data_IF_905817998751
#
_entry.id   IF_905817998751
#
_cell.length_a   1.000
_cell.length_b   1.000
_cell.length_c   1.000
_cell.angle_alpha   90.00
_cell.angle_beta   90.00
_cell.angle_gamma   90.00
#
_symmetry.space_group_name_H-M   'P 1'
#
loop_
_entity.id
_entity.type
_entity.pdbx_description
1 polymer ?
#
# COMPACT_ATOMS: atom_id res chain seq x y z
N UNK A 1 -76.03 -46.16 -52.82
CA UNK A 1 -76.03 -45.34 -52.19
C UNK A 1 -74.89 -45.70 -51.40
N UNK A 2 -72.97 -44.90 -51.79
CA UNK A 2 -72.10 -45.40 -50.77
C UNK A 2 -71.79 -44.71 -49.70
N UNK A 3 -71.65 -44.87 -49.01
CA UNK A 3 -71.12 -44.25 -47.39
C UNK A 3 -69.82 -44.53 -47.03
N UNK A 4 -69.49 -42.88 -47.37
CA UNK A 4 -67.34 -42.60 -46.94
C UNK A 4 -67.83 -42.53 -45.43
N UNK A 5 -66.51 -43.41 -45.50
CA UNK A 5 -65.86 -43.49 -43.68
C UNK A 5 -64.99 -42.48 -43.87
N UNK A 6 -64.74 -41.29 -42.97
CA UNK A 6 -63.60 -40.77 -42.68
C UNK A 6 -62.85 -41.25 -41.52
N UNK A 7 -61.83 -41.04 -41.57
CA UNK A 7 -60.57 -41.83 -40.36
C UNK A 7 -59.83 -40.84 -40.14
N UNK A 8 -59.76 -40.27 -38.73
CA UNK A 8 -58.67 -39.31 -38.32
C UNK A 8 -57.42 -39.39 -38.42
N UNK A 9 -56.79 -38.82 -38.99
CA UNK A 9 -55.50 -38.72 -39.45
C UNK A 9 -54.57 -38.48 -37.70
N UNK A 10 -53.97 -38.61 -37.14
CA UNK A 10 -53.41 -38.44 -35.94
C UNK A 10 -51.98 -38.08 -36.75
N UNK A 11 -51.69 -36.44 -36.08
CA UNK A 11 -50.36 -36.22 -36.50
C UNK A 11 -49.83 -36.40 -35.24
N UNK A 12 -48.69 -36.93 -35.23
CA UNK A 12 -47.47 -36.99 -34.70
C UNK A 12 -46.25 -35.74 -34.49
N UNK A 13 -46.63 -34.90 -33.53
CA UNK A 13 -45.75 -34.04 -33.49
C UNK A 13 -44.48 -34.41 -32.85
N UNK A 14 -43.35 -34.78 -33.54
CA UNK A 14 -41.90 -34.51 -33.35
C UNK A 14 -41.21 -33.74 -33.23
N UNK A 15 -41.01 -33.24 -32.12
CA UNK A 15 -40.18 -32.11 -31.65
C UNK A 15 -38.88 -32.43 -31.05
N UNK A 16 -37.84 -32.16 -32.35
CA UNK A 16 -36.51 -32.13 -32.52
C UNK A 16 -36.18 -31.24 -31.43
N UNK A 17 -35.61 -31.55 -30.01
CA UNK A 17 -34.89 -30.41 -29.18
C UNK A 17 -33.67 -30.40 -29.59
N UNK A 18 -33.51 -28.88 -29.82
CA UNK A 18 -32.13 -28.50 -30.20
C UNK A 18 -31.27 -28.43 -29.26
N UNK A 19 -30.51 -29.45 -28.60
CA UNK A 19 -29.62 -28.79 -27.22
C UNK A 19 -28.70 -28.22 -27.84
N UNK A 20 -28.70 -26.80 -27.10
CA UNK A 20 -27.68 -26.27 -27.67
C UNK A 20 -26.29 -26.34 -26.35
N UNK A 21 -25.14 -26.79 -26.67
CA UNK A 21 -24.01 -26.91 -25.59
C UNK A 21 -23.88 -25.84 -24.47
N UNK A 22 -24.12 -26.02 -23.38
CA UNK A 22 -23.65 -25.65 -22.62
C UNK A 22 -22.60 -24.92 -22.47
N UNK A 23 -22.56 -23.74 -22.57
CA UNK A 23 -21.35 -22.54 -22.32
C UNK A 23 -20.52 -23.18 -20.95
N UNK A 24 -19.21 -23.67 -21.23
CA UNK A 24 -18.11 -24.31 -20.78
C UNK A 24 -17.65 -23.12 -19.46
N UNK A 25 -18.34 -22.63 -18.35
CA UNK A 25 -17.87 -22.31 -17.19
C UNK A 25 -15.98 -22.46 -16.72
N UNK A 26 -15.13 -21.10 -17.30
CA UNK A 26 -14.28 -21.64 -16.96
C UNK A 26 -13.86 -21.08 -15.71
N UNK A 27 -13.16 -22.33 -14.79
CA UNK A 27 -13.10 -22.28 -13.68
C UNK A 27 -11.72 -21.70 -13.50
N UNK A 28 -11.17 -21.27 -12.01
CA UNK A 28 -10.18 -20.54 -11.75
C UNK A 28 -10.11 -21.55 -10.23
N UNK A 29 -8.94 -21.81 -10.35
CA UNK A 29 -8.22 -22.65 -8.98
C UNK A 29 -7.03 -21.77 -8.44
N UNK A 30 -6.87 -21.86 -7.85
CA UNK A 30 -6.07 -21.36 -7.27
C UNK A 30 -4.72 -22.91 -6.76
N UNK A 31 -3.24 -21.87 -7.16
CA UNK A 31 -2.34 -23.24 -7.04
C UNK A 31 -1.10 -22.89 -6.73
N UNK A 32 -0.94 -23.39 -5.22
CA UNK A 32 0.13 -22.78 -5.12
C UNK A 32 1.52 -22.08 -5.87
N UNK A 33 1.67 -21.44 -6.00
CA UNK A 33 3.09 -21.04 -6.82
C UNK A 33 4.89 -21.22 -5.70
N UNK A 34 4.53 -20.39 -4.91
CA UNK A 34 5.97 -20.66 -3.87
C UNK A 34 5.29 -20.87 -2.21
N UNK A 35 6.02 -21.32 -1.31
CA UNK A 35 5.36 -21.83 -0.33
C UNK A 35 6.55 -21.29 0.87
N UNK A 36 6.47 -21.08 2.43
CA UNK A 36 7.57 -21.08 3.20
C UNK A 36 8.26 -19.43 3.04
N UNK A 37 7.66 -18.57 2.62
CA UNK A 37 7.80 -17.32 2.56
C UNK A 37 7.96 -16.68 3.66
N UNK A 38 8.86 -15.59 3.88
CA UNK A 38 8.66 -14.47 5.33
C UNK A 38 8.34 -13.12 4.97
N UNK A 39 6.80 -13.38 5.45
CA UNK A 39 6.12 -11.79 5.60
C UNK A 39 6.33 -11.30 3.74
N UNK A 40 5.50 -12.07 2.86
CA UNK A 40 5.61 -11.47 1.49
C UNK A 40 4.43 -10.21 1.34
N UNK A 41 4.84 -8.81 0.89
CA UNK A 41 4.63 -8.08 0.90
C UNK A 41 4.35 -7.78 -0.70
N UNK A 42 5.14 -7.82 -2.25
CA UNK A 42 5.00 -7.83 -3.33
C UNK A 42 5.65 -8.75 -4.46
N UNK A 43 4.95 -9.12 -4.99
CA UNK A 43 5.70 -10.06 -6.51
C UNK A 43 5.14 -9.61 -7.41
N UNK A 44 7.00 -9.38 -8.37
CA UNK A 44 6.67 -8.52 -9.73
C UNK A 44 7.39 -9.73 -10.23
N UNK A 45 7.72 -8.74 -12.02
CA UNK A 45 8.65 -9.29 -12.43
C UNK A 45 9.42 -7.96 -12.93
N UNK A 46 10.57 -8.46 -13.82
CA UNK A 46 11.94 -7.66 -14.23
C UNK A 46 10.77 -6.97 -15.88
N UNK A 47 9.95 -7.36 -16.44
CA UNK A 47 9.88 -6.73 -17.03
C UNK A 47 10.91 -7.15 -18.68
N UNK A 48 11.67 -8.05 -18.46
CA UNK A 48 13.06 -8.23 -19.45
C UNK A 48 12.78 -9.80 -20.33
N UNK A 49 11.71 -10.10 -20.39
CA UNK A 49 10.93 -11.16 -21.21
C UNK A 49 11.65 -12.76 -20.64
N UNK A 50 12.26 -12.65 -19.33
CA UNK A 50 12.80 -13.51 -18.95
C UNK A 50 11.94 -14.55 -18.17
N UNK A 51 10.60 -14.16 -17.39
CA UNK A 51 9.84 -14.22 -16.48
C UNK A 51 10.20 -14.90 -15.61
N UNK A 52 11.30 -14.38 -14.69
CA UNK A 52 11.38 -14.33 -13.51
C UNK A 52 10.57 -13.69 -12.16
N UNK A 53 10.16 -14.23 -11.25
CA UNK A 53 9.32 -13.78 -10.64
C UNK A 53 10.20 -13.14 -9.12
N UNK A 54 10.15 -12.23 -8.85
CA UNK A 54 10.56 -11.83 -7.81
C UNK A 54 9.58 -11.48 -6.70
N UNK A 55 9.78 -11.44 -5.85
CA UNK A 55 8.85 -11.43 -4.10
C UNK A 55 9.74 -10.65 -3.37
N UNK A 56 9.26 -9.60 -3.18
CA UNK A 56 9.41 -8.98 -1.77
C UNK A 56 9.09 -9.23 0.10
N UNK A 57 9.85 -10.18 0.44
CA UNK A 57 9.92 -10.25 1.98
C UNK A 57 9.99 -8.92 3.10
N UNK A 58 9.08 -8.59 3.51
CA UNK A 58 9.07 -7.50 4.67
C UNK A 58 10.20 -7.19 5.28
N UNK A 59 10.94 -8.41 6.19
CA UNK A 59 12.00 -8.41 6.39
C UNK A 59 13.52 -7.34 5.78
N UNK A 60 13.57 -7.51 4.43
CA UNK A 60 14.19 -6.92 3.54
C UNK A 60 15.34 -7.83 2.55
N UNK A 61 14.69 -8.75 2.48
CA UNK A 61 14.86 -9.84 1.17
C UNK A 61 14.21 -9.71 0.35
N UNK A 62 14.17 -9.44 -1.23
CA UNK A 62 13.97 -10.08 -2.27
C UNK A 62 14.42 -11.41 -2.62
N UNK A 63 13.50 -12.07 -3.01
CA UNK A 63 13.65 -13.67 -3.46
C UNK A 63 13.49 -13.60 -5.38
N UNK A 64 13.80 -14.58 -6.25
CA UNK A 64 13.97 -14.86 -7.23
C UNK A 64 13.36 -16.19 -7.30
N UNK A 65 12.86 -16.16 -8.25
CA UNK A 65 12.29 -17.61 -9.16
C UNK A 65 12.29 -17.52 -10.70
N UNK A 66 13.27 -18.26 -11.44
CA UNK A 66 12.85 -18.51 -12.59
C UNK A 66 11.34 -19.38 -13.03
N UNK A 67 11.70 -19.46 -14.45
CA UNK A 67 10.34 -20.11 -14.94
C UNK A 67 10.77 -22.12 -14.45
N UNK A 68 10.08 -22.38 -13.90
CA UNK A 68 10.12 -23.80 -14.22
C UNK A 68 11.06 -24.38 -12.80
N UNK A 69 11.82 -22.89 -11.55
CA UNK A 69 12.78 -23.66 -10.75
C UNK A 69 11.60 -23.87 -9.72
N UNK A 70 12.27 -24.58 -8.85
CA UNK A 70 11.25 -25.65 -7.90
C UNK A 70 11.56 -24.81 -6.43
N UNK A 71 12.20 -23.61 -6.27
CA UNK A 71 12.51 -22.86 -5.15
C UNK A 71 13.33 -21.83 -5.56
N UNK A 72 12.57 -20.24 -4.82
CA UNK A 72 13.61 -19.19 -5.40
C UNK A 72 14.86 -18.87 -4.23
N UNK A 73 15.53 -18.51 -5.26
CA UNK A 73 16.72 -17.86 -4.61
C UNK A 73 16.97 -16.60 -3.74
N UNK A 74 18.01 -16.09 -3.29
CA UNK A 74 17.88 -15.19 -2.81
C UNK A 74 18.66 -13.94 -3.79
N UNK A 75 17.95 -12.70 -4.44
CA UNK A 75 18.53 -11.98 -5.57
C UNK A 75 18.76 -10.88 -4.67
N UNK A 76 18.40 -10.23 -3.02
CA UNK A 76 18.70 -9.09 -2.76
C UNK A 76 18.54 -9.33 -1.52
N UNK A 77 19.56 -9.00 -0.89
CA UNK A 77 19.78 -8.97 0.89
C UNK A 77 20.07 -7.58 1.90
N UNK A 78 19.20 -6.77 2.03
CA UNK A 78 19.54 -5.54 2.68
C UNK A 78 18.90 -5.72 4.36
N UNK A 79 18.44 -6.83 5.19
CA UNK A 79 18.19 -6.88 6.25
C UNK A 79 19.09 -6.11 7.07
N UNK A 80 19.96 -6.15 6.99
CA UNK A 80 20.87 -5.02 8.17
C UNK A 80 20.93 -3.18 7.89
N UNK A 81 20.17 -3.09 6.74
CA UNK A 81 19.42 -1.65 6.72
C UNK A 81 17.87 -1.56 7.07
N UNK A 82 16.84 -2.70 6.99
CA UNK A 82 15.76 -2.55 7.31
C UNK A 82 15.19 -2.41 8.85
N UNK A 83 14.58 -1.49 8.83
CA UNK A 83 13.85 -1.60 10.39
C UNK A 83 12.78 -2.14 10.08
N UNK A 84 11.93 -3.33 10.61
CA UNK A 84 10.84 -4.30 10.43
C UNK A 84 10.27 -3.88 11.77
N UNK A 85 9.06 -4.05 11.37
CA UNK A 85 7.81 -3.80 12.43
C UNK A 85 6.42 -2.83 12.22
N UNK A 86 5.46 -3.23 12.58
CA UNK A 86 4.25 -2.66 12.13
C UNK A 86 3.81 -2.69 10.57
N UNK A 87 4.24 -1.63 9.70
CA UNK A 87 4.35 -1.32 7.88
C UNK A 87 5.47 -0.56 7.67
N UNK A 88 6.41 -0.79 8.82
CA UNK A 88 7.69 -0.71 8.33
C UNK A 88 8.48 -2.30 8.15
N UNK A 89 8.95 -1.82 6.88
CA UNK A 89 10.34 -3.06 5.92
C UNK A 89 10.47 -2.77 5.09
N UNK A 90 11.10 -3.46 4.14
CA UNK A 90 11.12 -3.62 2.48
C UNK A 90 9.92 -3.12 2.09
N UNK A 91 9.26 -2.35 0.99
CA UNK A 91 7.52 -2.57 1.23
C UNK A 91 7.67 -2.33 -0.64
N UNK A 92 8.40 -2.47 -1.43
CA UNK A 92 8.56 -2.08 -2.26
C UNK A 92 10.03 -2.03 -3.63
N UNK A 93 9.10 -2.72 -4.86
CA UNK A 93 10.49 -2.95 -5.90
C UNK A 93 10.06 -3.03 -7.02
N UNK A 94 10.87 -2.22 -8.05
CA UNK A 94 10.33 -2.10 -9.82
C UNK A 94 11.38 -2.22 -10.18
N UNK A 95 11.72 -1.95 -11.87
CA UNK A 95 12.69 -2.54 -12.16
C UNK A 95 12.67 -1.62 -13.42
N UNK A 96 13.95 -1.07 -13.88
CA UNK A 96 13.70 0.61 -14.75
C UNK A 96 13.11 -0.30 -16.20
N UNK A 97 12.58 0.90 -16.55
CA UNK A 97 11.98 0.33 -18.19
C UNK A 97 12.93 -0.21 -18.98
N UNK A 98 14.32 -0.05 -18.87
CA UNK A 98 15.29 -0.43 -19.61
C UNK A 98 16.36 -1.16 -18.91
N UNK A 99 15.89 -2.46 -17.60
CA UNK A 99 16.23 -3.27 -17.00
C UNK A 99 17.37 -4.13 -17.57
N UNK A 100 16.81 -4.67 -18.81
CA UNK A 100 17.88 -5.62 -19.39
C UNK A 100 19.04 -4.77 -20.15
N UNK A 101 19.08 -3.30 -20.67
CA UNK A 101 20.07 -2.62 -21.21
C UNK A 101 20.57 -2.39 -20.08
N UNK A 102 20.57 -1.80 -18.68
CA UNK A 102 21.42 -0.90 -17.85
C UNK A 102 21.34 -1.75 -16.27
N UNK A 103 20.47 -2.72 -15.99
CA UNK A 103 20.43 -3.38 -15.03
C UNK A 103 19.92 -3.02 -13.99
N UNK A 104 19.20 -1.33 -13.61
CA UNK A 104 19.14 -0.72 -12.47
C UNK A 104 17.95 -1.24 -12.02
N UNK A 105 17.58 -1.15 -11.11
CA UNK A 105 16.43 -1.41 -10.06
C UNK A 105 16.12 -0.69 -8.58
N UNK A 106 14.89 -0.51 -8.17
CA UNK A 106 14.63 0.38 -7.11
C UNK A 106 13.89 0.15 -6.13
N UNK A 107 14.14 0.22 -5.18
CA UNK A 107 13.51 -0.33 -3.45
C UNK A 107 12.57 0.61 -2.75
N UNK A 108 11.71 0.50 -2.12
CA UNK A 108 11.26 1.37 -1.18
C UNK A 108 11.21 0.48 0.36
N UNK A 109 12.25 1.34 1.57
CA UNK A 109 12.42 0.49 2.59
C UNK A 109 12.48 1.57 3.72
N UNK A 110 11.80 1.21 4.71
CA UNK A 110 12.23 1.86 6.22
C UNK A 110 13.81 1.79 6.61
N UNK A 111 14.18 2.73 6.83
CA UNK A 111 15.45 2.61 7.18
C UNK A 111 16.14 2.31 9.33
N UNK A 112 16.71 1.21 9.29
CA UNK A 112 17.17 1.29 10.88
C UNK A 112 18.32 2.09 11.04
N UNK A 113 18.30 3.03 12.09
CA UNK A 113 17.45 3.10 13.15
C UNK A 113 16.46 4.12 13.55
N UNK A 114 16.36 4.74 12.42
CA UNK A 114 15.42 6.30 12.55
C UNK A 114 13.48 5.61 11.84
N UNK A 115 13.82 4.91 11.21
CA UNK A 115 12.61 4.85 10.35
C UNK A 115 11.92 5.45 9.25
N UNK A 116 12.83 6.32 9.03
CA UNK A 116 12.60 6.99 7.88
C UNK A 116 12.85 6.34 6.51
N UNK A 117 11.72 6.71 5.13
CA UNK A 117 11.69 6.02 4.02
C UNK A 117 12.56 6.23 3.19
N UNK A 118 13.67 5.28 2.85
CA UNK A 118 14.54 5.61 1.42
C UNK A 118 13.57 4.97 0.07
N UNK A 119 14.16 5.52 -0.76
CA UNK A 119 14.15 5.50 -2.12
C UNK A 119 15.49 5.10 -2.79
N UNK A 120 15.69 3.51 -2.75
CA UNK A 120 17.10 3.26 -3.49
C UNK A 120 17.09 2.81 -4.63
N UNK A 121 18.18 3.02 -5.39
CA UNK A 121 18.93 2.35 -6.63
C UNK A 121 19.75 1.65 -6.67
N UNK A 122 19.93 0.26 -7.26
CA UNK A 122 20.60 -1.09 -7.35
C UNK A 122 20.52 -1.38 -8.33
N UNK A 123 21.88 -2.17 -8.77
CA UNK A 123 21.89 -2.57 -10.27
C UNK A 123 22.03 -4.28 -9.75
N UNK A 124 21.51 -4.99 -11.17
CA UNK A 124 21.82 -6.15 -10.99
C UNK A 124 23.73 -6.19 -10.85
N UNK A 125 24.18 -7.99 -10.88
CA UNK A 125 25.06 -8.50 -10.74
C UNK A 125 25.60 -8.58 -12.50
N UNK A 126 26.53 -7.96 -12.64
CA UNK A 126 27.45 -8.08 -13.79
C UNK A 126 27.31 -9.47 -14.37
N UNK A 127 27.89 -10.31 -13.20
CA UNK A 127 28.08 -12.06 -13.70
C UNK A 127 26.78 -12.85 -13.63
N UNK A 128 25.91 -12.44 -12.97
CA UNK A 128 24.86 -13.36 -12.20
C UNK A 128 23.55 -12.18 -12.59
N UNK A 129 22.65 -12.76 -13.42
CA UNK A 129 21.73 -11.85 -13.37
C UNK A 129 20.65 -12.06 -12.36
N UNK A 130 20.67 -13.21 -11.67
CA UNK A 130 19.87 -13.49 -10.23
C UNK A 130 20.22 -13.34 -8.71
N UNK A 131 21.25 -11.73 -8.82
CA UNK A 131 21.76 -11.24 -7.81
C UNK A 131 21.70 -9.72 -7.84
N UNK A 132 21.51 -9.12 -7.34
CA UNK A 132 21.63 -7.79 -7.21
C UNK A 132 23.13 -7.24 -6.52
N UNK A 133 23.70 -6.39 -7.19
CA UNK A 133 24.92 -5.68 -6.63
C UNK A 133 24.52 -5.34 -5.19
N UNK A 134 25.56 -4.58 -3.99
CA UNK A 134 25.27 -4.38 -2.66
C UNK A 134 25.07 -3.18 -2.74
N UNK A 135 25.85 -2.23 -3.77
CA UNK A 135 26.52 -1.17 -3.10
C UNK A 135 24.77 -0.41 -4.02
N UNK A 136 24.79 0.18 -2.84
CA UNK A 136 23.17 1.20 -3.04
C UNK A 136 23.70 2.60 -3.26
N UNK A 137 22.38 3.36 -4.15
CA UNK A 137 22.35 5.09 -4.76
C UNK A 137 21.26 5.42 -3.96
N UNK A 138 20.85 5.71 -3.10
CA UNK A 138 20.09 6.47 -2.28
C UNK A 138 19.49 7.69 -3.33
N UNK A 139 18.51 7.47 -3.47
CA UNK A 139 18.09 8.44 -4.60
C UNK A 139 17.12 9.66 -3.25
N UNK A 140 15.98 9.17 -2.66
CA UNK A 140 15.14 10.05 -1.49
C UNK A 140 15.15 9.65 -0.38
N UNK A 141 15.12 10.26 0.75
CA UNK A 141 15.06 9.89 2.30
C UNK A 141 14.44 10.67 2.93
N UNK A 142 13.12 10.49 3.09
CA UNK A 142 11.48 11.53 3.85
C UNK A 142 11.55 10.53 5.21
N UNK A 143 11.71 11.77 5.98
CA UNK A 143 11.22 11.71 7.44
C UNK A 143 9.62 10.92 7.99
N UNK A 144 9.93 9.63 8.62
CA UNK A 144 7.71 8.99 8.97
C UNK A 144 8.29 9.14 10.22
N UNK A 145 7.68 9.80 10.78
CA UNK A 145 7.54 10.13 12.28
C UNK A 145 6.30 8.67 13.31
N UNK A 146 5.67 7.63 12.12
CA UNK A 146 5.03 6.97 12.59
C UNK A 146 5.90 5.40 12.16
N UNK A 147 5.52 4.24 12.69
CA UNK A 147 5.58 2.87 12.15
C UNK A 147 4.60 2.85 10.98
N UNK A 148 3.82 3.54 11.22
CA UNK A 148 2.47 3.16 10.21
C UNK A 148 1.93 4.21 9.33
N UNK A 149 1.05 3.36 8.33
CA UNK A 149 1.16 4.70 6.87
C UNK A 149 1.98 5.24 6.26
N UNK A 150 3.27 4.17 6.28
CA UNK A 150 4.23 4.86 5.53
C UNK A 150 4.66 4.82 3.91
N UNK A 151 3.11 4.07 3.38
CA UNK A 151 3.18 3.97 2.12
C UNK A 151 4.19 2.25 1.50
N UNK A 152 4.61 2.99 0.54
CA UNK A 152 5.90 2.02 0.00
C UNK A 152 5.53 1.22 -1.53
N UNK A 153 4.69 2.20 -2.26
CA UNK A 153 4.83 1.62 -3.61
C UNK A 153 5.98 2.66 -4.35
N UNK A 154 6.41 1.73 -5.33
CA UNK A 154 7.36 2.28 -6.10
C UNK A 154 7.40 1.54 -7.79
N UNK A 155 7.10 2.13 -8.59
CA UNK A 155 6.70 1.60 -9.90
C UNK A 155 7.20 2.89 -11.12
N UNK A 156 7.30 2.39 -12.13
CA UNK A 156 7.81 3.48 -13.23
C UNK A 156 6.03 3.64 -13.70
N UNK A 157 5.95 5.16 -14.23
CA UNK A 157 4.87 5.48 -15.34
C UNK A 157 5.14 4.69 -16.66
N UNK A 158 4.32 5.24 -17.68
CA UNK A 158 4.69 5.13 -19.19
C UNK A 158 5.08 6.26 -19.64
N UNK A 159 5.28 7.39 -18.87
CA UNK A 159 6.01 8.47 -19.30
C UNK A 159 7.64 8.63 -18.75
N UNK A 160 7.91 6.92 -18.18
CA UNK A 160 9.56 6.99 -18.11
C UNK A 160 10.28 7.85 -16.79
N UNK A 161 9.19 7.86 -15.67
CA UNK A 161 9.45 8.66 -14.52
C UNK A 161 8.89 7.74 -13.14
N UNK A 162 9.94 7.94 -11.94
CA UNK A 162 9.25 6.80 -11.21
C UNK A 162 8.55 7.51 -10.02
N UNK A 163 7.20 7.07 -9.83
CA UNK A 163 6.27 7.24 -8.90
C UNK A 163 6.45 6.32 -7.52
N UNK A 164 6.43 7.72 -6.49
CA UNK A 164 6.45 7.14 -5.07
C UNK A 164 4.77 7.31 -4.19
N UNK A 165 4.19 6.02 -3.69
CA UNK A 165 3.01 5.99 -2.99
C UNK A 165 3.57 6.30 -1.31
N UNK A 166 3.53 7.77 -1.17
CA UNK A 166 3.83 7.76 0.08
C UNK A 166 2.24 8.44 1.24
N UNK A 167 2.39 7.53 2.07
CA UNK A 167 1.10 7.48 3.29
C UNK A 167 1.33 8.85 3.92
N UNK A 168 0.89 9.36 5.30
CA UNK A 168 0.50 10.43 5.53
C UNK A 168 1.80 10.34 7.01
N UNK A 169 2.35 9.49 6.92
CA UNK A 169 3.25 8.86 8.29
C UNK A 169 3.11 9.10 9.71
N UNK A 170 1.24 8.28 9.49
CA UNK A 170 0.64 8.03 10.23
C UNK A 170 0.44 9.29 11.69
N UNK A 171 -0.04 8.98 13.10
CA UNK A 171 -1.07 7.54 12.90
C UNK A 171 -2.60 8.38 12.17
N UNK A 172 -3.33 7.54 12.73
CA UNK A 172 -5.14 7.87 13.09
C UNK A 172 -5.27 8.97 12.52
N UNK A 173 -6.33 9.49 11.44
CA UNK A 173 -6.16 11.03 11.07
C UNK A 173 -5.20 12.27 10.97
N UNK A 174 -3.90 11.05 10.37
CA UNK A 174 -3.07 12.63 9.75
C UNK A 174 -2.78 13.53 10.92
N UNK A 175 -1.89 13.24 12.15
CA UNK A 175 -1.25 13.76 12.94
C UNK A 175 -0.90 15.11 12.40
N UNK A 176 -0.56 16.03 12.33
CA UNK A 176 0.25 17.46 11.78
C UNK A 176 -0.34 17.88 10.71
N UNK A 177 -1.40 17.30 9.78
CA UNK A 177 -1.78 17.24 8.97
C UNK A 177 -0.89 17.32 7.72
N UNK A 178 0.20 16.42 7.82
CA UNK A 178 1.04 16.36 6.62
C UNK A 178 0.69 16.05 5.35
N UNK A 179 -0.79 15.32 5.29
CA UNK A 179 -0.99 15.18 4.06
C UNK A 179 -1.79 16.75 2.98
N UNK A 180 -1.58 17.32 4.15
CA UNK A 180 -2.50 18.80 3.53
C UNK A 180 -1.17 19.70 3.73
N UNK A 181 0.16 19.88 4.24
CA UNK A 181 1.13 20.41 3.88
C UNK A 181 2.14 20.64 2.94
N UNK A 182 1.65 21.15 1.74
CA UNK A 182 2.68 20.99 0.59
C UNK A 182 4.17 21.52 0.53
N UNK A 183 4.73 21.08 1.99
CA UNK A 183 6.27 21.57 2.20
C UNK A 183 6.62 19.93 2.64
N UNK A 184 5.95 18.88 2.75
CA UNK A 184 6.13 18.19 3.12
C UNK A 184 5.71 16.65 1.87
N UNK A 185 6.60 16.00 2.02
CA UNK A 185 6.33 14.84 1.08
C UNK A 185 5.55 13.88 1.45
N UNK A 186 4.72 13.42 2.57
CA UNK A 186 4.13 12.77 3.09
C UNK A 186 2.77 12.55 2.93
N UNK A 187 1.37 12.01 2.64
CA UNK A 187 0.64 11.79 2.23
C UNK A 187 0.29 12.22 0.59
N UNK A 188 1.29 11.82 -0.21
CA UNK A 188 1.24 12.47 -1.94
C UNK A 188 1.88 11.06 -2.62
N UNK A 189 1.26 11.39 -3.72
CA UNK A 189 2.30 10.45 -4.44
C UNK A 189 3.07 11.64 -5.67
N UNK A 190 4.30 10.75 -5.41
CA UNK A 190 5.59 11.67 -5.84
C UNK A 190 5.67 10.96 -7.02
N UNK A 191 6.42 11.71 -7.84
CA UNK A 191 7.00 11.79 -9.30
C UNK A 191 8.50 12.32 -9.11
N UNK A 192 9.33 11.20 -9.76
CA UNK A 192 10.57 12.09 -9.97
C UNK A 192 11.08 11.29 -11.30
N UNK A 193 12.02 11.85 -12.12
CA UNK A 193 13.33 11.54 -13.23
C UNK A 193 14.48 11.23 -12.46
N UNK A 194 14.95 9.45 -12.42
CA UNK A 194 15.97 9.07 -12.20
C UNK A 194 17.06 9.35 -13.74
N UNK A 195 16.64 9.52 -14.60
CA UNK A 195 17.58 9.75 -15.53
C UNK A 195 17.98 11.09 -16.02
N UNK A 196 17.59 12.15 -15.33
CA UNK A 196 17.66 13.29 -15.86
C UNK A 196 18.52 13.93 -14.54
N UNK A 197 19.15 13.27 -13.77
CA UNK A 197 19.45 14.07 -11.89
C UNK A 197 19.82 15.72 -12.58
N UNK A 198 19.52 16.44 -11.10
CA UNK A 198 19.62 18.14 -10.83
C UNK A 198 20.49 18.00 -10.04
N UNK A 199 21.82 18.79 -10.95
CA UNK A 199 22.75 19.80 -9.74
C UNK A 199 23.45 18.49 -8.59
N UNK A 200 23.19 18.60 -7.58
CA UNK A 200 23.64 18.04 -6.43
C UNK A 200 22.86 16.91 -6.56
N UNK A 201 21.62 16.28 -6.87
CA UNK A 201 20.40 15.34 -6.29
C UNK A 201 20.80 13.89 -7.31
N UNK A 202 20.00 13.39 -7.51
CA UNK A 202 20.44 11.98 -7.69
C UNK A 202 19.53 11.43 -8.85
N UNK A 203 18.58 12.71 -8.74
CA UNK A 203 17.39 12.81 -9.51
C UNK A 203 16.78 14.36 -10.30
N UNK A 204 15.78 14.51 -10.55
CA UNK A 204 15.38 15.65 -10.84
C UNK A 204 13.95 15.49 -10.90
N UNK A 205 13.87 16.75 -10.52
CA UNK A 205 11.79 17.11 -10.34
C UNK A 205 11.28 18.31 -10.61
N UNK A 206 10.44 18.84 -11.57
CA UNK A 206 10.10 19.83 -11.71
C UNK A 206 8.69 20.63 -10.46
N UNK A 207 8.60 20.08 -9.66
CA UNK A 207 8.49 20.36 -8.61
C UNK A 207 8.65 20.13 -7.30
N UNK A 208 10.06 19.62 -6.72
CA UNK A 208 10.83 19.54 -5.27
C UNK A 208 11.90 20.49 -5.24
N UNK A 209 12.19 20.52 -7.11
CA UNK A 209 13.43 21.41 -7.14
C UNK A 209 12.98 22.79 -6.73
N UNK A 210 12.26 23.58 -6.00
CA UNK A 210 11.92 24.68 -6.14
C UNK A 210 11.57 26.12 -6.95
N UNK A 211 11.97 25.35 -8.46
CA UNK A 211 12.53 26.35 -9.81
C UNK A 211 11.12 26.91 -10.41
N UNK A 212 10.13 26.33 -10.17
CA UNK A 212 8.45 26.76 -10.11
C UNK A 212 7.98 27.39 -9.58
N UNK A 213 9.10 28.73 -9.57
CA UNK A 213 7.93 30.09 -9.13
C UNK A 213 6.63 30.27 -9.98
N UNK A 214 5.88 29.50 -9.36
CA UNK A 214 3.74 29.84 -9.83
C UNK A 214 3.61 28.58 -10.14
N UNK A 215 2.23 27.93 -9.65
CA UNK A 215 1.74 26.84 -9.39
C UNK A 215 2.57 25.66 -8.53
N UNK A 216 2.87 25.41 -7.69
CA UNK A 216 2.49 24.00 -6.68
C UNK A 216 1.17 23.78 -6.46
N UNK A 217 0.61 23.80 -7.56
CA UNK A 217 -1.10 22.91 -7.68
C UNK A 217 -1.17 21.49 -8.89
N UNK A 218 0.04 20.99 -9.27
CA UNK A 218 -0.10 19.95 -9.94
C UNK A 218 0.69 18.75 -8.87
N UNK A 219 0.17 18.85 -7.75
CA UNK A 219 0.64 17.85 -6.33
C UNK A 219 -0.51 16.35 -6.63
N UNK A 220 -1.72 16.65 -7.20
CA UNK A 220 -2.65 16.21 -6.46
C UNK A 220 -3.14 15.09 -7.61
N UNK A 221 -3.53 14.14 -8.17
CA UNK A 221 -4.94 13.29 -8.44
C UNK A 221 -5.51 13.17 -7.48
N UNK A 222 -6.49 14.10 -7.52
CA UNK A 222 -7.37 14.37 -6.28
C UNK A 222 -8.58 13.21 -7.55
N UNK A 223 -9.00 12.41 -6.01
CA UNK A 223 -10.11 10.80 -6.20
C UNK A 223 -11.10 12.27 -6.68
N UNK A 224 -11.06 12.06 -7.91
CA UNK A 224 -13.23 12.27 -8.60
C UNK A 224 -13.66 10.88 -7.69
N UNK A 225 -14.49 11.56 -7.39
CA UNK A 225 -15.54 10.28 -6.71
C UNK A 225 -16.27 9.29 -7.95
N UNK A 226 -15.30 8.38 -8.18
CA UNK A 226 -15.51 7.05 -9.50
C UNK A 226 -14.64 6.02 -8.65
N UNK A 227 -16.11 5.34 -8.52
CA UNK A 227 -15.07 3.84 -8.07
C UNK A 227 -14.19 2.91 -8.33
N UNK A 228 -13.28 2.94 -8.10
CA UNK A 228 -12.05 1.85 -7.77
C UNK A 228 -11.52 1.84 -6.43
N UNK A 229 -10.94 0.55 -5.68
CA UNK A 229 -10.75 0.38 -4.43
C UNK A 229 -9.20 0.65 -4.35
N UNK A 230 -8.62 1.12 -3.26
CA UNK A 230 -7.05 0.83 -2.72
C UNK A 230 -7.69 0.40 -1.20
N UNK A 231 -7.25 -0.77 -0.75
CA UNK A 231 -7.46 -1.14 0.43
C UNK A 231 -6.36 -0.78 1.53
N UNK A 232 -7.17 0.31 2.19
CA UNK A 232 -6.71 0.90 3.39
C UNK A 232 -7.99 1.09 4.33
N UNK A 233 -8.31 -0.48 5.23
CA UNK A 233 -9.69 0.22 5.64
C UNK A 233 -9.70 -0.37 7.29
N UNK A 234 -9.40 0.33 8.24
CA UNK A 234 -9.56 -0.70 9.57
C UNK A 234 -11.43 0.01 9.84
N UNK A 235 -12.09 -1.07 9.36
CA UNK A 235 -13.42 -1.17 10.25
C UNK A 235 -13.85 -2.77 10.41
N UNK A 236 -13.85 -3.32 11.73
CA UNK A 236 -14.33 -4.76 11.77
C UNK A 236 -15.69 -4.05 12.48
N UNK A 237 -16.91 -3.75 12.30
CA UNK A 237 -18.15 -3.61 12.75
C UNK A 237 -18.38 -5.01 12.65
N UNK A 238 -18.93 -5.76 13.75
CA UNK A 238 -19.63 -7.15 13.90
C UNK A 238 -20.96 -6.96 13.81
N UNK A 239 -21.29 -7.73 12.75
CA UNK A 239 -23.04 -8.45 12.08
C UNK A 239 -23.15 -9.23 12.67
N UNK A 240 -24.27 -9.07 13.78
CA UNK A 240 -25.64 -9.99 14.26
C UNK A 240 -26.67 -9.55 14.06
N UNK A 241 -27.45 -10.42 14.15
CA UNK A 241 -28.71 -10.55 13.42
C UNK A 241 -30.24 -8.96 14.13
N UNK A 242 -30.72 -9.09 13.00
CA UNK A 242 -32.10 -8.23 12.73
C UNK A 242 -33.18 -8.88 14.01
N UNK A 243 -33.84 -7.93 14.56
CA UNK A 243 -35.34 -7.49 14.42
C UNK A 243 -36.06 -6.26 14.72
N UNK A 244 -37.33 -5.69 14.49
CA UNK A 244 -37.69 -4.62 14.24
C UNK A 244 -38.81 -4.33 15.55
N UNK A 245 -38.63 -3.13 16.15
CA UNK A 245 -39.63 -2.24 17.14
C UNK A 245 -39.85 -0.73 17.06
N UNK A 246 -40.94 -0.55 17.38
CA UNK A 246 -41.50 0.47 16.37
C UNK A 246 -41.51 1.59 16.83
N UNK A 247 -41.80 3.07 16.07
CA UNK A 247 -41.55 4.41 17.12
C UNK A 247 -42.28 4.79 18.12
N UNK A 248 -41.62 5.79 18.40
CA UNK A 248 -42.30 6.63 19.81
C UNK A 248 -41.67 8.10 19.96
N UNK A 249 -42.11 9.20 19.52
CA UNK A 249 -41.97 10.43 19.85
C UNK A 249 -41.19 10.75 21.06
N UNK A 250 -40.46 12.49 20.45
CA UNK A 250 -39.69 13.02 20.91
C UNK A 250 -40.20 13.66 22.15
N UNK A 251 -39.77 14.20 23.39
CA UNK A 251 -39.89 15.37 24.31
C UNK A 251 -38.54 15.15 25.48
N UNK A 252 -38.00 16.35 26.23
CA UNK A 252 -36.69 17.22 25.90
C UNK A 252 -36.30 16.99 27.18
N UNK A 253 -35.27 17.91 27.00
CA UNK A 253 -34.14 18.35 28.08
C UNK A 253 -34.68 18.55 29.28
N UNK A 254 -33.54 18.49 30.27
CA UNK A 254 -33.75 18.51 31.77
C UNK A 254 -32.61 18.61 31.96
N UNK A 255 -31.83 20.05 32.90
CA UNK A 255 -31.01 20.83 32.87
C UNK A 255 -30.50 20.07 34.12
N UNK A 256 -28.75 20.40 34.24
CA UNK A 256 -27.65 19.92 35.88
C UNK A 256 -27.96 20.95 37.03
N UNK A 257 -28.28 20.62 38.14
CA UNK A 257 -27.85 21.49 38.88
C UNK A 257 -26.24 21.87 39.45
N UNK A 258 -26.21 22.79 40.03
CA UNK A 258 -24.59 23.47 40.25
C UNK A 258 -24.84 23.52 41.69
N UNK A 259 -23.13 23.61 42.18
CA UNK A 259 -22.91 23.15 43.28
C UNK A 259 -23.26 23.97 44.52
N UNK A 260 -23.25 23.73 45.48
CA UNK A 260 -23.19 24.46 46.74
C UNK A 260 -21.52 24.19 47.48
N UNK A 261 -21.47 25.49 47.80
CA UNK A 261 -20.47 26.14 48.47
C UNK A 261 -20.34 26.01 49.92
N UNK A 262 -19.29 26.68 51.03
CA UNK A 262 -19.53 27.06 52.04
C UNK A 262 -18.73 25.83 53.11
N UNK A 263 -17.88 26.05 54.20
CA UNK A 263 -16.70 27.53 54.53
C UNK A 263 -16.14 26.66 55.15
N UNK A 264 -15.02 27.19 54.90
CA UNK A 264 -13.69 28.12 56.06
C UNK A 264 -13.76 27.87 57.41
N UNK A 265 -13.25 27.69 58.67
CA UNK A 265 -11.61 28.35 59.16
C UNK A 265 -11.20 27.24 59.56
N UNK A 266 -9.91 27.65 60.87
CA UNK A 266 -8.59 27.62 60.68
C UNK A 266 -7.78 27.37 61.94
N UNK A 267 -6.43 27.41 61.78
CA UNK A 267 -5.46 27.57 62.12
C UNK A 267 -4.60 26.97 62.80
N UNK A 268 -3.02 27.22 63.04
CA UNK A 268 -2.13 26.40 64.33
C UNK A 268 -1.13 25.98 63.31
N UNK A 269 0.43 26.52 63.56
CA UNK A 269 1.52 26.95 64.18
C UNK A 269 2.45 25.62 64.72
N UNK A 270 3.85 26.04 64.19
CA UNK A 270 5.43 25.53 64.87
C UNK A 270 6.14 24.99 63.80
N UNK A 271 7.09 25.81 62.77
CA UNK A 271 8.39 26.34 63.70
C UNK A 271 9.31 25.22 63.55
N UNK A 272 9.96 25.59 62.89
CA UNK A 272 11.60 25.30 62.95
C UNK A 272 12.52 23.85 62.97
N UNK A 273 13.28 23.55 62.67
CA UNK A 273 14.84 24.04 62.48
C UNK A 273 16.10 22.88 61.79
N UNK A 274 16.92 23.86 61.02
CA UNK A 274 17.93 22.99 60.66
C UNK A 274 18.48 22.01 60.53
N UNK A 275 19.35 21.43 59.57
CA UNK A 275 20.50 22.05 59.11
C UNK A 275 21.57 20.80 58.83
N UNK A 276 22.56 21.26 57.81
CA UNK A 276 23.94 20.56 57.91
C UNK A 276 23.91 19.44 56.73
N UNK A 277 24.87 19.58 55.91
CA UNK A 277 25.91 18.58 55.07
C UNK A 277 26.14 17.31 55.31
N UNK A 278 25.89 16.24 54.00
CA UNK A 278 27.10 16.36 53.56
C UNK A 278 27.44 15.11 51.78
#
# INVERSE_FOLDING_TARGET
MRRRLVRPVIAILVTSGLLLPAAARASISLVPAVTNLKIPVLATNAHDGSRRLFIVEQGGVIKVLGPGAVAPTVFLDITSRVLLGSEQGLLGLTFHPQFEENGRLFVNYTRTPDGATVIAEYRVSATDPNVAATEEKTLLVIAQPFANHNGGMVEFGPDGYLYLGMGDGGAGNDPGNRAQDLSQLLGKMLRIDVDHPAGAQPYSSRCLDGRARHRRRDFVVRRRRGRRGVSGGSRRHDLSHREPLRSRAARPDVPRPRPRGERERPGLHGRTNHDVHR
#
